data_IF_242584645663
#
_entry.id   IF_242584645663
#
_cell.length_a   1.000
_cell.length_b   1.000
_cell.length_c   1.000
_cell.angle_alpha   90.00
_cell.angle_beta   90.00
_cell.angle_gamma   90.00
#
_symmetry.space_group_name_H-M   'P 1'
#
loop_
_entity.id
_entity.type
_entity.pdbx_description
1 polymer ?
#
# COMPACT_ATOMS: atom_id res chain seq x y z
N UNK A 1 -23.69 12.88 16.85
CA UNK A 1 -24.29 11.40 16.24
C UNK A 1 -23.45 10.19 17.39
N UNK A 2 -24.07 9.76 18.16
CA UNK A 2 -23.31 9.34 19.48
C UNK A 2 -22.92 7.75 18.36
N UNK A 3 -22.17 7.54 19.71
CA UNK A 3 -20.97 6.42 19.09
C UNK A 3 -22.00 4.76 18.82
N UNK A 4 -22.66 4.57 19.58
CA UNK A 4 -24.07 3.36 19.70
C UNK A 4 -24.57 3.70 17.99
N UNK A 5 -24.65 5.06 17.36
CA UNK A 5 -25.40 5.08 16.10
C UNK A 5 -24.13 5.13 14.78
N UNK A 6 -22.95 4.50 15.52
CA UNK A 6 -21.96 4.72 14.45
C UNK A 6 -21.57 3.21 14.37
N UNK A 7 -21.73 2.66 15.45
CA UNK A 7 -21.69 1.13 15.84
C UNK A 7 -22.40 0.59 14.49
N UNK A 8 -24.02 0.54 15.13
CA UNK A 8 -25.14 0.28 14.52
C UNK A 8 -24.84 0.57 13.11
N UNK A 9 -24.53 1.55 12.35
CA UNK A 9 -24.53 1.49 11.01
C UNK A 9 -23.01 1.05 10.55
N UNK A 10 -21.88 0.52 11.43
CA UNK A 10 -21.02 0.35 10.57
C UNK A 10 -21.15 -1.79 10.63
N UNK A 11 -21.90 -1.91 11.79
CA UNK A 11 -22.60 -3.52 11.62
C UNK A 11 -23.59 -3.45 10.47
N UNK A 12 -24.46 -2.72 9.90
CA UNK A 12 -25.35 -3.01 8.85
C UNK A 12 -24.66 -2.53 7.71
N UNK A 13 -23.81 -1.67 7.65
CA UNK A 13 -22.79 -1.98 6.40
C UNK A 13 -21.69 -2.96 6.00
N UNK A 14 -21.13 -3.60 7.31
CA UNK A 14 -20.91 -4.79 7.25
C UNK A 14 -21.64 -6.11 7.24
N UNK A 15 -23.06 -5.99 7.31
CA UNK A 15 -23.91 -6.78 7.47
C UNK A 15 -24.50 -7.37 5.49
N UNK A 16 -24.63 -5.67 4.65
CA UNK A 16 -24.59 -5.23 3.61
C UNK A 16 -23.00 -6.16 2.77
N UNK A 17 -22.08 -6.38 3.56
CA UNK A 17 -21.10 -6.31 2.75
C UNK A 17 -20.33 -8.05 3.18
N UNK A 18 -20.90 -8.38 4.16
CA UNK A 18 -20.80 -9.73 4.52
C UNK A 18 -20.70 -11.03 3.40
N UNK A 19 -19.54 -11.35 3.07
CA UNK A 19 -19.17 -12.33 2.56
C UNK A 19 -18.94 -13.03 3.97
N UNK A 20 -19.64 -14.40 3.80
CA UNK A 20 -19.57 -15.38 5.11
C UNK A 20 -17.76 -16.11 5.15
N UNK A 21 -17.36 -16.57 6.03
CA UNK A 21 -16.29 -17.17 6.43
C UNK A 21 -16.35 -18.20 5.36
N UNK A 22 -17.14 -18.74 4.58
CA UNK A 22 -17.27 -19.67 3.03
C UNK A 22 -16.72 -19.05 1.44
N UNK A 23 -16.22 -18.07 1.58
CA UNK A 23 -16.10 -17.11 0.22
C UNK A 23 -17.03 -16.94 -0.41
N UNK A 24 -18.83 -17.11 0.01
CA UNK A 24 -19.74 -17.23 -0.89
C UNK A 24 -20.48 -15.90 -0.91
N UNK A 25 -20.29 -14.99 -0.65
CA UNK A 25 -20.53 -12.97 -0.42
C UNK A 25 -20.43 -13.12 -2.08
N UNK A 26 -21.60 -11.94 -2.22
CA UNK A 26 -21.26 -11.27 -3.76
C UNK A 26 -20.88 -11.17 -4.43
N UNK A 27 -19.67 -11.60 -5.52
CA UNK A 27 -18.49 -10.83 -6.13
C UNK A 27 -18.81 -9.61 -6.40
N UNK A 28 -18.33 -8.31 -5.98
CA UNK A 28 -18.59 -7.35 -7.28
C UNK A 28 -18.69 -7.50 -8.63
N UNK A 29 -19.77 -6.90 -8.89
CA UNK A 29 -20.17 -7.18 -10.37
C UNK A 29 -19.42 -6.69 -11.21
N UNK A 30 -18.52 -6.20 -11.05
CA UNK A 30 -17.38 -5.52 -12.02
C UNK A 30 -15.93 -6.51 -11.85
N UNK A 31 -15.73 -7.36 -10.91
CA UNK A 31 -15.06 -8.08 -10.52
C UNK A 31 -14.78 -9.52 -11.04
N UNK A 32 -13.24 -9.50 -11.77
CA UNK A 32 -13.60 -11.30 -12.51
C UNK A 32 -13.65 -12.58 -11.69
N UNK A 33 -12.80 -12.37 -10.21
CA UNK A 33 -13.00 -13.52 -9.57
C UNK A 33 -13.44 -12.95 -7.86
N UNK A 34 -13.71 -13.84 -7.15
CA UNK A 34 -14.17 -13.53 -5.67
C UNK A 34 -12.55 -13.04 -5.11
N UNK A 35 -12.33 -12.24 -3.97
CA UNK A 35 -11.74 -11.60 -3.73
C UNK A 35 -10.94 -12.89 -2.46
N UNK A 36 -9.67 -12.44 -2.54
CA UNK A 36 -9.14 -13.53 -1.92
C UNK A 36 -8.51 -13.47 -0.21
N UNK A 37 -8.57 -14.24 0.79
CA UNK A 37 -8.90 -13.73 2.21
C UNK A 37 -8.05 -12.59 2.90
N UNK A 38 -6.91 -12.06 1.66
CA UNK A 38 -6.33 -10.80 2.25
C UNK A 38 -6.72 -9.98 1.68
N UNK A 39 -6.83 -10.21 0.49
CA UNK A 39 -7.87 -8.36 -0.04
C UNK A 39 -9.09 -8.71 0.05
N UNK A 40 -9.91 -9.57 0.68
CA UNK A 40 -11.30 -9.52 1.37
C UNK A 40 -11.11 -8.66 3.01
N UNK A 41 -10.32 -9.08 3.53
CA UNK A 41 -9.49 -8.23 4.74
C UNK A 41 -9.51 -6.55 4.56
N UNK A 42 -8.39 -6.62 3.25
CA UNK A 42 -8.31 -5.07 2.83
C UNK A 42 -9.90 -4.26 2.74
N UNK A 43 -10.34 -4.96 1.72
CA UNK A 43 -12.30 -4.68 1.31
C UNK A 43 -12.83 -4.33 2.87
N UNK A 44 -12.75 -5.05 3.16
CA UNK A 44 -13.93 -5.23 4.76
C UNK A 44 -13.24 -4.33 5.57
N UNK A 45 -12.30 -4.17 5.74
CA UNK A 45 -11.17 -3.02 6.84
C UNK A 45 -12.29 -1.20 7.06
N UNK A 46 -12.96 -1.44 7.87
CA UNK A 46 -13.24 -0.04 8.71
C UNK A 46 -12.11 1.25 8.55
N UNK A 47 -11.11 0.87 8.62
CA UNK A 47 -9.94 2.20 8.87
C UNK A 47 -10.08 2.97 7.58
N UNK A 48 -9.99 4.11 8.11
CA UNK A 48 -9.87 4.98 7.18
C UNK A 48 -8.48 4.98 5.86
N UNK A 49 -7.25 4.56 6.77
CA UNK A 49 -5.72 4.33 6.13
C UNK A 49 -6.05 3.06 6.33
N UNK A 50 -5.84 2.10 5.35
CA UNK A 50 -4.82 0.59 5.22
C UNK A 50 -3.84 0.56 3.98
N UNK A 51 -2.90 -0.11 4.47
CA UNK A 51 -2.25 -0.65 3.91
C UNK A 51 -2.00 -2.00 3.63
N UNK A 52 -1.85 -2.75 2.05
CA UNK A 52 -1.69 -4.07 1.70
C UNK A 52 -0.57 -4.38 1.60
N UNK A 53 0.59 -4.96 2.08
CA UNK A 53 2.12 -4.67 1.41
C UNK A 53 2.73 -5.57 2.05
N UNK A 54 3.62 -6.15 1.36
CA UNK A 54 4.67 -7.33 1.77
C UNK A 54 5.19 -7.74 0.24
N UNK A 55 5.04 -8.95 -0.10
CA UNK A 55 6.18 -9.94 -1.10
C UNK A 55 5.16 -9.23 -2.27
N UNK A 56 5.70 -9.17 -3.53
CA UNK A 56 5.26 -9.20 -4.86
C UNK A 56 4.32 -10.82 -5.01
N UNK A 57 3.76 -10.29 -6.29
CA UNK A 57 2.81 -11.25 -6.93
C UNK A 57 1.52 -11.36 -5.98
N UNK A 58 1.36 -10.61 -4.70
CA UNK A 58 0.18 -11.01 -3.44
C UNK A 58 -1.18 -10.51 -4.09
N UNK A 59 -1.50 -10.24 -5.22
CA UNK A 59 -2.41 -9.52 -6.14
C UNK A 59 -3.09 -8.49 -5.30
N UNK A 60 -2.25 -7.51 -5.14
CA UNK A 60 -1.71 -6.10 -4.11
C UNK A 60 -2.84 -4.97 -4.68
N UNK A 61 -2.47 -4.96 -6.37
CA UNK A 61 -3.31 -4.14 -7.36
C UNK A 61 -4.78 -4.56 -7.61
N UNK A 62 -5.13 -5.64 -7.42
CA UNK A 62 -6.27 -6.63 -7.91
C UNK A 62 -7.32 -6.08 -6.41
N UNK A 63 -6.50 -6.10 -5.08
CA UNK A 63 -7.20 -5.43 -3.96
C UNK A 63 -7.71 -3.96 -4.18
N UNK A 64 -6.78 -2.74 -4.80
CA UNK A 64 -6.83 -1.90 -4.76
C UNK A 64 -8.16 -1.44 -5.79
N UNK A 65 -8.11 -2.65 -7.20
CA UNK A 65 -9.04 -2.20 -7.88
C UNK A 65 -10.56 -2.25 -7.22
N UNK A 66 -10.73 -3.65 -6.45
CA UNK A 66 -11.67 -3.99 -6.11
C UNK A 66 -12.16 -3.57 -5.13
N UNK A 67 -11.49 -2.75 -4.64
CA UNK A 67 -11.29 -1.49 -2.89
C UNK A 67 -12.12 -0.15 -4.19
N UNK A 68 -12.02 -0.18 -5.19
CA UNK A 68 -11.85 1.40 -5.73
C UNK A 68 -13.96 0.96 -6.35
N UNK A 69 -13.99 -0.02 -6.93
CA UNK A 69 -15.01 -0.39 -7.32
C UNK A 69 -16.11 -0.91 -6.35
N UNK A 70 -16.22 -0.82 -5.16
CA UNK A 70 -17.21 -1.56 -4.10
C UNK A 70 -18.63 -0.56 -4.24
N UNK A 71 -18.17 0.76 -4.59
CA UNK A 71 -19.49 1.68 -4.14
C UNK A 71 -19.51 2.36 -6.03
N UNK A 72 -19.30 1.94 -6.74
CA UNK A 72 -19.42 2.02 -8.21
C UNK A 72 -21.15 2.36 -8.83
N UNK A 73 -22.00 1.88 -7.68
CA UNK A 73 -23.33 1.36 -7.81
C UNK A 73 -24.21 2.54 -7.48
N UNK A 74 -23.77 3.88 -6.25
CA UNK A 74 -24.21 4.52 -5.67
C UNK A 74 -23.81 5.90 -6.78
N UNK A 75 -24.92 6.69 -6.52
CA UNK A 75 -24.79 8.06 -7.45
C UNK A 75 -24.00 8.87 -6.83
N UNK A 76 -23.14 9.36 -7.70
CA UNK A 76 -22.17 10.78 -6.53
C UNK A 76 -20.89 10.08 -6.17
N UNK A 77 -20.64 8.80 -6.38
CA UNK A 77 -19.58 8.09 -5.74
C UNK A 77 -17.96 8.80 -6.43
N UNK A 78 -17.22 8.88 -5.92
CA UNK A 78 -15.85 9.40 -6.81
C UNK A 78 -14.70 8.74 -6.38
N UNK A 79 -13.96 7.56 -7.42
CA UNK A 79 -13.28 6.91 -6.76
C UNK A 79 -11.11 7.56 -7.69
N UNK A 80 -10.47 7.66 -7.17
CA UNK A 80 -8.88 7.62 -7.41
C UNK A 80 -7.83 6.77 -7.27
N UNK A 81 -7.33 6.08 -8.59
CA UNK A 81 -6.56 5.36 -8.32
C UNK A 81 -5.14 6.28 -8.78
N UNK A 82 -3.91 6.03 -8.41
CA UNK A 82 -2.78 6.87 -8.48
C UNK A 82 -1.48 5.56 -8.35
N UNK A 83 -1.17 6.03 -9.43
CA UNK A 83 0.36 5.31 -9.70
C UNK A 83 1.70 6.86 -9.72
N UNK A 84 2.67 6.45 -9.81
CA UNK A 84 4.03 7.09 -9.48
C UNK A 84 3.68 8.45 -11.12
N UNK A 85 4.20 7.24 -11.58
CA UNK A 85 4.29 8.21 -13.21
C UNK A 85 2.76 7.79 -14.31
N UNK A 86 2.96 7.93 -15.27
CA UNK A 86 1.83 7.36 -16.36
C UNK A 86 2.32 6.41 -16.97
N UNK A 87 3.21 6.13 -17.47
CA UNK A 87 4.09 4.67 -18.40
C UNK A 87 3.55 3.66 -17.51
N UNK A 88 3.85 3.88 -16.06
CA UNK A 88 3.57 2.53 -15.44
C UNK A 88 2.13 2.12 -15.16
N UNK A 89 1.18 3.38 -14.94
CA UNK A 89 0.13 3.43 -15.36
C UNK A 89 -0.79 2.55 -15.97
N UNK A 90 -0.09 2.82 -17.32
CA UNK A 90 -0.52 1.97 -18.64
C UNK A 90 0.21 0.70 -19.50
N UNK A 91 1.35 0.39 -17.99
CA UNK A 91 2.02 -1.04 -19.10
C UNK A 91 0.67 -2.17 -19.03
N UNK A 92 1.55 -3.22 -19.75
CA UNK A 92 0.37 -4.27 -19.83
C UNK A 92 0.75 -4.97 -18.64
N UNK A 93 -0.95 -5.28 -17.89
CA UNK A 93 -0.94 -5.62 -16.81
C UNK A 93 -1.10 -4.80 -15.32
N UNK A 94 -0.55 -3.76 -15.73
CA UNK A 94 -0.57 -2.21 -14.67
C UNK A 94 -1.83 -2.37 -14.41
N UNK A 95 -2.63 -1.55 -13.40
CA UNK A 95 -3.68 -1.35 -12.78
C UNK A 95 -4.66 -0.41 -13.88
N UNK A 96 -4.32 0.34 -14.60
CA UNK A 96 -5.19 0.70 -16.10
C UNK A 96 -5.36 -0.24 -16.63
N UNK A 97 -4.95 -0.88 -17.40
CA UNK A 97 -4.75 -1.87 -18.37
C UNK A 97 -5.72 -3.36 -17.38
N UNK A 98 -5.06 -3.58 -16.79
CA UNK A 98 -6.44 -4.57 -15.65
C UNK A 98 -7.86 -4.07 -15.75
N UNK A 99 -7.89 -2.82 -15.48
CA UNK A 99 -9.13 -2.18 -15.52
C UNK A 99 -9.89 -1.91 -16.82
N UNK A 100 -9.67 -2.11 -17.79
CA UNK A 100 -9.82 -2.34 -18.79
C UNK A 100 -10.27 -3.65 -19.45
N UNK A 101 -9.29 -4.85 -18.57
CA UNK A 101 -9.66 -6.34 -19.20
C UNK A 101 -11.17 -6.59 -18.38
N UNK A 102 -11.23 -6.28 -17.23
CA UNK A 102 -12.77 -6.16 -16.35
C UNK A 102 -13.72 -5.58 -16.75
N UNK A 103 -13.33 -4.58 -17.18
CA UNK A 103 -14.84 -3.08 -17.36
C UNK A 103 -15.01 -3.07 -19.21
N UNK A 104 -14.40 -3.54 -19.87
CA UNK A 104 -14.32 -3.30 -21.28
C UNK A 104 -15.93 -3.66 -21.45
N UNK A 105 -16.33 -5.02 -21.19
CA UNK A 105 -17.62 -5.64 -21.43
C UNK A 105 -19.04 -5.69 -20.55
N UNK A 106 -18.43 -4.34 -19.71
CA UNK A 106 -19.60 -4.58 -18.95
C UNK A 106 -19.98 -2.96 -19.23
N UNK A 107 -21.31 -2.67 -18.75
CA UNK A 107 -22.01 -1.36 -18.51
C UNK A 107 -21.05 0.41 -18.46
N UNK A 108 -20.40 -0.19 -17.79
CA UNK A 108 -19.18 0.96 -17.86
C UNK A 108 -18.58 1.69 -19.01
N UNK A 109 -18.33 3.01 -19.01
CA UNK A 109 -17.54 3.60 -20.30
C UNK A 109 -16.59 4.22 -19.47
N UNK A 110 -15.25 3.85 -20.67
CA UNK A 110 -14.05 4.26 -21.05
C UNK A 110 -14.07 5.71 -21.64
N UNK A 111 -13.33 6.97 -21.14
CA UNK A 111 -13.00 8.21 -21.66
C UNK A 111 -11.32 8.05 -21.80
N UNK A 112 -10.80 8.02 -22.67
CA UNK A 112 -9.31 7.73 -23.35
C UNK A 112 -8.74 9.18 -22.84
N UNK A 113 -9.38 10.13 -23.06
CA UNK A 113 -8.62 11.64 -22.92
C UNK A 113 -8.41 12.14 -20.82
N UNK A 114 -9.68 11.60 -20.36
CA UNK A 114 -9.89 12.22 -18.60
C UNK A 114 -9.16 10.56 -17.97
N UNK A 115 -9.09 9.51 -18.54
CA UNK A 115 -8.50 8.08 -18.23
C UNK A 115 -9.19 7.74 -17.02
N UNK A 116 -10.96 7.90 -17.36
CA UNK A 116 -11.72 7.95 -16.48
C UNK A 116 -13.01 6.83 -16.82
N UNK A 117 -13.77 5.70 -15.93
CA UNK A 117 -14.39 4.88 -16.06
C UNK A 117 -15.76 6.28 -15.45
N UNK A 118 -17.00 5.48 -16.53
CA UNK A 118 -18.68 6.17 -15.65
C UNK A 118 -19.15 5.15 -15.96
N UNK A 119 -19.74 4.95 -14.52
CA UNK A 119 -20.73 3.54 -14.47
C UNK A 119 -22.17 4.10 -14.46
N UNK A 120 -23.35 2.94 -14.87
CA UNK A 120 -24.60 3.50 -14.95
C UNK A 120 -25.22 4.55 -14.26
N UNK A 121 -24.64 3.96 -12.83
CA UNK A 121 -25.10 4.91 -11.87
C UNK A 121 -24.44 6.34 -11.80
N UNK A 122 -23.94 6.60 -12.87
CA UNK A 122 -22.88 7.98 -13.30
C UNK A 122 -21.52 8.39 -11.74
N UNK A 123 -21.33 7.14 -10.89
CA UNK A 123 -20.10 7.29 -10.16
C UNK A 123 -18.87 7.04 -11.22
N UNK A 124 -17.58 7.29 -10.76
CA UNK A 124 -16.74 7.35 -11.65
C UNK A 124 -15.41 6.51 -10.42
N UNK A 125 -14.43 6.14 -11.89
CA UNK A 125 -13.18 5.75 -11.39
C UNK A 125 -12.47 6.39 -12.38
N UNK A 126 -11.34 7.45 -11.46
CA UNK A 126 -10.25 7.97 -12.17
C UNK A 126 -8.82 7.44 -12.34
N UNK A 127 -8.14 7.25 -13.14
CA UNK A 127 -6.64 6.95 -12.94
C UNK A 127 -6.04 8.09 -13.17
N UNK A 128 -4.84 8.77 -12.00
CA UNK A 128 -3.80 9.56 -12.17
C UNK A 128 -2.38 9.26 -11.66
N UNK A 129 -2.08 10.31 -12.00
CA UNK A 129 -0.06 10.10 -12.09
C UNK A 129 0.31 11.10 -10.91
N UNK A 130 1.15 10.91 -9.90
CA UNK A 130 2.01 11.77 -9.48
C UNK A 130 3.53 11.65 -8.93
N UNK A 131 4.32 12.25 -10.31
CA UNK A 131 6.03 11.89 -10.80
C UNK A 131 6.90 12.75 -9.64
N UNK A 132 6.62 13.95 -9.77
CA UNK A 132 6.60 14.94 -9.15
C UNK A 132 5.76 15.52 -7.84
N UNK A 133 5.99 16.20 -6.46
CA UNK A 133 5.53 16.33 -5.31
C UNK A 133 3.99 17.43 -5.69
N UNK A 134 4.31 18.45 -6.69
CA UNK A 134 3.44 19.34 -7.01
C UNK A 134 2.86 19.26 -8.13
N UNK A 135 3.10 17.79 -8.59
CA UNK A 135 1.64 17.19 -9.58
C UNK A 135 0.38 16.97 -8.23
N UNK A 136 0.75 16.68 -7.05
CA UNK A 136 -0.36 17.28 -6.33
C UNK A 136 -1.45 18.13 -6.70
N UNK A 137 -1.35 18.72 -7.02
CA UNK A 137 -1.96 20.65 -7.14
C UNK A 137 -3.13 20.13 -8.36
N UNK A 138 -3.08 19.08 -9.44
CA UNK A 138 -3.87 18.64 -10.53
C UNK A 138 -5.06 18.18 -10.04
N UNK A 139 -5.04 17.69 -8.48
CA UNK A 139 -6.47 17.25 -8.00
C UNK A 139 -6.68 18.40 -6.59
N UNK A 140 -6.37 19.82 -6.67
CA UNK A 140 -6.36 20.80 -5.65
C UNK A 140 -8.16 21.13 -5.68
N UNK A 141 -8.83 21.13 -7.12
CA UNK A 141 -10.18 21.28 -6.94
C UNK A 141 -11.27 19.79 -7.00
N UNK A 142 -10.51 18.95 -6.71
CA UNK A 142 -11.40 17.38 -7.07
C UNK A 142 -11.80 16.81 -5.53
N UNK A 143 -12.74 15.89 -5.70
CA UNK A 143 -13.17 15.44 -4.48
C UNK A 143 -13.43 13.85 -4.39
N UNK A 144 -13.19 13.06 -3.36
CA UNK A 144 -13.27 12.06 -4.00
C UNK A 144 -13.26 11.29 -2.74
N UNK A 145 -14.29 10.01 -2.94
CA UNK A 145 -14.51 9.17 -1.62
C UNK A 145 -13.44 8.20 -1.46
N UNK A 146 -12.92 7.88 -2.42
CA UNK A 146 -11.74 6.28 -2.74
C UNK A 146 -10.92 7.28 -3.25
N UNK A 147 -9.30 7.17 -2.32
CA UNK A 147 -8.20 7.32 -3.08
C UNK A 147 -7.47 6.21 -2.82
N UNK A 148 -6.79 5.43 -3.65
CA UNK A 148 -6.47 4.51 -3.64
C UNK A 148 -4.39 4.70 -4.24
N UNK A 149 -3.69 4.40 -3.43
CA UNK A 149 -2.44 4.38 -4.10
C UNK A 149 -2.07 2.97 -4.57
N UNK A 150 -1.27 2.42 -5.37
CA UNK A 150 -0.66 1.50 -6.19
C UNK A 150 0.67 1.79 -5.98
N UNK A 151 1.72 0.86 -5.47
CA UNK A 151 3.01 0.94 -5.36
C UNK A 151 3.55 2.81 -4.17
N UNK A 152 2.71 2.64 -3.09
CA UNK A 152 2.84 3.78 -2.33
C UNK A 152 4.68 4.02 -2.22
N UNK A 153 5.23 3.15 -1.80
CA UNK A 153 6.40 3.66 -1.62
C UNK A 153 7.41 3.85 -2.94
N UNK A 154 6.87 3.85 -4.14
CA UNK A 154 7.57 4.53 -5.44
C UNK A 154 7.62 5.92 -5.32
N UNK A 155 6.31 6.10 -4.41
CA UNK A 155 6.24 8.12 -4.09
C UNK A 155 7.52 8.56 -3.58
N UNK A 156 7.45 9.84 -4.09
CA UNK A 156 8.50 10.59 -3.83
C UNK A 156 7.53 11.21 -2.03
N UNK A 157 7.58 10.69 -0.89
CA UNK A 157 7.24 11.01 0.31
C UNK A 157 7.54 12.01 1.30
N UNK A 158 7.50 12.72 1.55
CA UNK A 158 8.35 13.47 2.94
C UNK A 158 7.78 13.62 4.44
N UNK A 159 8.11 13.96 5.22
CA UNK A 159 7.63 14.20 6.12
C UNK A 159 7.20 16.13 6.17
N UNK A 160 7.32 16.38 5.11
CA UNK A 160 6.80 18.26 5.17
C UNK A 160 5.27 18.37 4.10
N UNK A 161 5.44 20.38 4.27
CA UNK A 161 3.90 19.84 3.30
C UNK A 161 3.96 19.44 1.87
N UNK A 162 5.33 19.03 1.30
CA UNK A 162 5.27 18.80 0.09
C UNK A 162 4.76 17.55 -0.61
N UNK A 163 3.96 16.70 0.76
CA UNK A 163 4.08 15.41 0.71
C UNK A 163 2.53 15.13 0.21
N UNK A 164 2.54 14.30 -1.34
CA UNK A 164 1.23 14.25 -1.82
C UNK A 164 0.06 13.40 -1.07
N UNK A 165 0.77 12.64 -0.16
CA UNK A 165 -0.22 11.63 0.43
C UNK A 165 -0.58 12.54 1.65
N UNK A 166 -0.34 13.11 1.76
CA UNK A 166 -1.12 13.83 3.08
C UNK A 166 -1.92 15.12 2.26
N UNK A 167 -1.30 15.59 1.59
CA UNK A 167 -1.75 17.01 0.44
C UNK A 167 -3.41 16.44 0.48
N UNK A 168 -3.63 14.79 -0.20
CA UNK A 168 -4.95 14.49 -0.79
C UNK A 168 -5.88 13.68 0.23
N UNK A 169 -5.06 13.72 1.44
CA UNK A 169 -6.35 13.83 2.47
C UNK A 169 -7.26 15.18 2.50
N UNK A 170 -6.92 16.51 2.30
CA UNK A 170 -7.84 17.42 2.09
C UNK A 170 -8.17 17.22 0.82
N UNK A 171 -8.53 16.47 -0.03
CA UNK A 171 -9.40 15.61 -1.43
C UNK A 171 -10.06 14.84 -0.91
N UNK A 172 -10.30 13.94 -0.41
CA UNK A 172 -11.02 12.68 0.36
C UNK A 172 -11.96 13.59 1.43
N UNK A 173 -13.24 13.52 0.74
CA UNK A 173 -13.99 14.21 1.12
C UNK A 173 -15.44 13.82 0.31
N UNK A 174 -16.64 14.32 0.84
CA UNK A 174 -18.36 14.18 0.03
C UNK A 174 -19.07 15.34 -0.31
N UNK A 175 -19.26 15.85 -0.99
CA UNK A 175 -19.82 17.07 -1.44
C UNK A 175 -21.20 16.84 -1.72
N UNK A 176 -21.93 15.59 -2.08
CA UNK A 176 -23.02 14.82 -1.80
C UNK A 176 -22.82 14.21 -0.80
N UNK A 177 -24.42 14.29 0.00
CA UNK A 177 -25.22 13.47 1.05
C UNK A 177 -25.23 11.81 0.52
N UNK A 178 -24.16 10.98 0.30
CA UNK A 178 -23.74 9.38 0.06
C UNK A 178 -23.37 8.70 1.23
N UNK A 179 -24.06 7.75 1.02
CA UNK A 179 -24.08 6.48 1.80
C UNK A 179 -22.45 5.93 1.95
N UNK A 180 -21.37 6.42 1.99
CA UNK A 180 -20.43 5.56 1.47
C UNK A 180 -19.32 5.72 2.27
N UNK A 181 -18.26 4.78 2.86
CA UNK A 181 -17.33 5.21 3.91
C UNK A 181 -16.12 5.86 2.72
N UNK A 182 -15.86 6.95 3.48
CA UNK A 182 -14.39 8.06 3.12
C UNK A 182 -13.20 6.79 3.25
N UNK A 183 -12.40 6.25 2.40
CA UNK A 183 -11.25 5.66 2.02
C UNK A 183 -9.80 5.80 1.55
N UNK A 184 -8.95 6.25 2.07
CA UNK A 184 -7.35 6.04 1.79
C UNK A 184 -7.12 4.74 2.28
N UNK A 185 -6.81 4.09 0.83
CA UNK A 185 -5.79 2.29 0.68
C UNK A 185 -4.99 2.58 -0.40
N UNK A 186 -3.80 1.90 0.05
CA UNK A 186 -2.45 1.62 -0.71
C UNK A 186 -2.17 0.42 -0.66
N UNK A 187 -1.60 0.19 -1.28
CA UNK A 187 -0.64 -1.27 -2.02
C UNK A 187 0.66 -1.09 -2.15
N UNK A 188 1.82 -1.90 -1.64
CA UNK A 188 3.31 -1.24 -1.80
C UNK A 188 3.78 -2.69 -1.69
N UNK A 189 5.34 -2.80 -2.11
CA UNK A 189 6.11 -3.64 -1.93
C UNK A 189 7.18 -2.96 -0.66
N UNK A 190 7.41 -3.80 0.48
CA UNK A 190 8.98 -2.67 0.84
C UNK A 190 9.91 -2.47 0.06
N UNK A 191 10.61 -1.30 -0.14
CA UNK A 191 11.55 -0.62 -0.65
C UNK A 191 11.21 0.50 -1.83
N UNK A 192 12.08 1.11 -2.58
CA UNK A 192 11.50 2.21 -3.18
C UNK A 192 12.11 3.98 -2.27
N UNK A 193 11.91 4.52 -2.89
CA UNK A 193 12.28 5.71 -2.35
C UNK A 193 11.00 7.02 -1.18
N UNK A 194 10.20 6.18 -0.97
CA UNK A 194 9.06 6.26 0.19
C UNK A 194 8.84 5.28 1.04
N UNK A 195 10.25 4.45 1.20
CA UNK A 195 9.97 3.30 2.35
C UNK A 195 9.86 3.94 3.49
N UNK A 196 10.73 4.72 4.01
CA UNK A 196 11.05 5.00 5.26
C UNK A 196 9.48 5.84 5.43
N UNK A 197 8.52 6.50 4.93
CA UNK A 197 7.41 6.77 5.13
C UNK A 197 6.05 6.02 5.33
N UNK A 198 6.32 5.01 4.50
CA UNK A 198 5.34 4.45 4.39
C UNK A 198 5.78 3.14 5.56
N UNK A 199 6.92 2.86 6.20
CA UNK A 199 7.42 2.28 7.23
C UNK A 199 6.77 2.98 8.40
N UNK A 200 6.85 4.00 8.99
CA UNK A 200 6.84 4.61 9.66
C UNK A 200 5.18 5.30 10.26
N UNK A 201 4.76 5.34 8.86
CA UNK A 201 3.05 5.65 9.04
C UNK A 201 2.23 4.42 9.13
N UNK A 202 2.48 3.30 8.81
CA UNK A 202 1.33 1.88 8.64
C UNK A 202 2.28 0.85 10.31
N UNK A 203 4.08 0.46 9.83
CA UNK A 203 4.19 -0.22 10.26
C UNK A 203 4.78 0.01 11.89
N UNK A 204 4.69 -1.69 13.14
CA UNK A 204 5.36 -1.85 14.07
C UNK A 204 6.84 -2.05 13.74
N UNK A 205 7.10 -2.11 14.78
CA UNK A 205 8.59 -2.83 14.61
C UNK A 205 8.46 -4.71 14.50
N UNK A 206 7.41 -5.21 15.12
CA UNK A 206 6.38 -6.47 15.08
C UNK A 206 5.76 -6.56 13.75
N UNK A 207 5.19 -6.00 13.49
CA UNK A 207 4.41 -6.18 12.12
C UNK A 207 5.33 -6.25 11.07
N UNK A 208 6.36 -5.32 10.73
CA UNK A 208 7.62 -5.49 9.91
C UNK A 208 8.34 -6.86 9.80
N UNK A 209 7.96 -7.65 10.80
CA UNK A 209 8.71 -9.25 10.88
C UNK A 209 7.54 -9.94 10.34
N UNK A 210 6.40 -9.79 11.08
CA UNK A 210 5.63 -11.20 11.64
C UNK A 210 5.02 -11.86 9.94
N UNK A 211 5.58 -10.88 8.55
CA UNK A 211 4.76 -11.39 7.44
C UNK A 211 5.12 -12.88 7.20
N UNK A 212 6.12 -13.35 7.61
CA UNK A 212 6.71 -14.83 7.52
C UNK A 212 5.52 -15.93 8.25
N UNK A 213 4.68 -15.28 8.91
CA UNK A 213 3.99 -16.59 10.70
C UNK A 213 2.45 -15.80 10.07
N UNK A 214 2.22 -15.09 9.38
CA UNK A 214 0.96 -14.03 9.40
C UNK A 214 -0.20 -15.72 8.77
N UNK A 215 -0.94 -16.06 9.65
CA UNK A 215 -2.36 -16.36 8.97
C UNK A 215 -3.56 -15.54 8.48
N UNK A 216 -3.54 -15.87 7.14
CA UNK A 216 -4.15 -14.70 6.11
C UNK A 216 -5.10 -13.87 6.48
N UNK A 217 -6.02 -14.39 7.27
CA UNK A 217 -6.38 -13.04 8.21
C UNK A 217 -5.79 -12.04 9.10
N UNK A 218 -4.67 -12.66 9.47
CA UNK A 218 -3.56 -11.24 10.55
C UNK A 218 -3.66 -9.73 9.92
N UNK A 219 -4.46 -8.93 10.78
CA UNK A 219 -4.61 -7.73 10.21
C UNK A 219 -3.52 -6.72 11.43
N UNK A 220 -2.30 -6.00 11.39
CA UNK A 220 -2.05 -5.34 12.40
C UNK A 220 -2.46 -4.15 11.92
N UNK A 221 -2.46 -3.38 13.85
CA UNK A 221 -2.92 -1.89 13.83
C UNK A 221 -1.32 -1.50 14.13
N UNK A 222 -1.69 -0.23 13.27
CA UNK A 222 -0.49 0.80 13.13
C UNK A 222 -0.44 1.71 13.82
N UNK A 223 0.22 2.84 13.55
CA UNK A 223 0.50 3.92 14.30
C UNK A 223 -1.34 5.00 14.31
N UNK A 224 -2.26 5.49 15.30
CA UNK A 224 -3.11 6.27 14.98
C UNK A 224 -3.90 6.02 14.17
N UNK A 225 -4.64 4.44 14.63
CA UNK A 225 -5.71 3.69 13.85
C UNK A 225 -5.76 3.41 12.49
N UNK A 226 -4.31 3.58 12.19
CA UNK A 226 -4.05 2.95 10.64
C UNK A 226 -3.75 1.36 10.69
N UNK A 227 -4.08 1.07 9.28
CA UNK A 227 -4.11 -0.74 9.44
C UNK A 227 -2.78 -0.96 8.37
N UNK A 228 -1.85 -2.07 8.82
CA UNK A 228 -1.26 -2.84 7.88
C UNK A 228 -2.01 -4.27 7.93
N UNK A 229 -1.91 -4.64 6.84
CA UNK A 229 -1.92 -5.85 5.98
C UNK A 229 -0.93 -6.89 5.05
N UNK A 230 -0.38 -7.88 6.20
CA UNK A 230 0.66 -8.19 5.03
C UNK A 230 0.14 -9.15 3.51
N UNK A 231 0.50 -9.30 2.70
CA UNK A 231 0.84 -9.84 1.11
C UNK A 231 1.79 -10.88 0.94
N UNK A 232 1.51 -11.69 0.97
CA UNK A 232 2.76 -13.07 0.21
C UNK A 232 2.25 -13.94 -0.97
N UNK A 233 3.46 -14.00 -1.40
CA UNK A 233 3.13 -14.73 -2.64
C UNK A 233 1.80 -16.04 -2.87
N UNK A 234 1.95 -16.71 -1.90
CA UNK A 234 0.91 -17.60 -1.11
C UNK A 234 -0.30 -17.32 -1.21
N UNK A 235 -0.76 -16.31 -1.06
CA UNK A 235 -1.94 -15.41 -0.94
C UNK A 235 -2.93 -15.49 -2.08
N UNK A 236 -1.35 -15.80 -3.34
CA UNK A 236 -2.42 -15.63 -4.98
C UNK A 236 -2.50 -16.67 -5.08
N UNK A 237 -3.88 -17.75 -5.30
CA UNK A 237 -3.75 -19.24 -5.89
C UNK A 237 -3.42 -18.72 -7.47
N UNK A 238 -3.23 -17.87 -8.01
CA UNK A 238 -3.20 -17.81 -9.66
C UNK A 238 -1.62 -17.43 -10.10
N UNK A 239 -0.87 -18.06 -8.56
CA UNK A 239 1.05 -17.68 -9.27
C UNK A 239 0.85 -19.15 -8.50
N UNK A 240 2.25 -19.88 -9.03
CA UNK A 240 3.03 -20.43 -8.52
C UNK A 240 4.05 -20.20 -7.64
N UNK A 241 3.92 -20.37 -6.42
CA UNK A 241 4.97 -19.39 -5.72
C UNK A 241 5.93 -20.20 -5.65
N UNK A 242 6.36 -21.20 -6.06
CA UNK A 242 7.74 -22.23 -6.04
C UNK A 242 8.19 -21.79 -7.50
N UNK A 243 7.74 -21.80 -8.44
CA UNK A 243 8.32 -21.39 -9.76
C UNK A 243 8.62 -19.55 -10.00
N UNK A 244 7.72 -18.94 -9.08
CA UNK A 244 8.14 -17.36 -8.97
C UNK A 244 9.48 -16.94 -8.19
N UNK A 245 9.22 -17.96 -6.64
CA UNK A 245 10.62 -17.58 -6.28
C UNK A 245 12.03 -17.83 -7.09
N UNK A 246 11.62 -19.11 -7.85
CA UNK A 246 12.86 -19.58 -8.75
C UNK A 246 13.23 -18.24 -9.72
N UNK A 247 12.43 -17.91 -10.30
CA UNK A 247 12.28 -16.39 -10.98
C UNK A 247 13.16 -14.96 -10.47
N UNK A 248 12.70 -14.95 -9.00
CA UNK A 248 12.97 -14.05 -8.08
C UNK A 248 14.48 -14.49 -7.58
N UNK A 249 15.24 -15.88 -7.84
CA UNK A 249 16.41 -16.47 -7.89
C UNK A 249 17.67 -15.54 -8.28
N UNK A 250 17.71 -14.96 -9.39
CA UNK A 250 18.26 -14.06 -10.25
C UNK A 250 19.00 -12.85 -9.63
N UNK A 251 17.57 -12.52 -8.53
CA UNK A 251 17.76 -10.69 -8.02
C UNK A 251 18.75 -10.67 -6.87
N UNK A 252 19.29 -9.21 -6.58
CA UNK A 252 20.16 -9.09 -5.30
C UNK A 252 19.39 -9.75 -4.48
N UNK A 253 20.47 -9.84 -3.26
CA UNK A 253 19.83 -10.69 -1.86
C UNK A 253 18.72 -9.58 -1.65
N UNK A 254 18.96 -8.31 -1.08
CA UNK A 254 18.06 -7.45 -0.65
C UNK A 254 16.88 -7.53 -1.37
N UNK A 255 16.83 -6.78 -2.82
CA UNK A 255 15.81 -7.08 -3.54
C UNK A 255 15.02 -7.90 -3.40
N UNK A 256 15.77 -9.61 -3.59
CA UNK A 256 14.87 -10.78 -3.29
C UNK A 256 14.02 -10.67 -2.26
N UNK A 257 14.65 -10.75 -0.84
CA UNK A 257 14.08 -10.55 0.28
C UNK A 257 12.89 -9.46 0.54
N UNK A 258 12.70 -8.63 -0.55
CA UNK A 258 11.77 -7.62 -0.22
C UNK A 258 10.65 -8.65 -0.60
N UNK A 259 10.68 -8.47 -1.99
CA UNK A 259 10.16 -9.42 -2.94
C UNK A 259 9.66 -10.72 -2.84
N UNK A 260 10.25 -11.74 -2.42
CA UNK A 260 9.80 -13.09 -1.85
C UNK A 260 9.08 -12.82 -0.38
N UNK A 261 10.10 -12.00 0.21
CA UNK A 261 9.05 -12.46 2.12
C UNK A 261 8.84 -10.99 2.33
N UNK A 262 8.53 -10.07 1.36
CA UNK A 262 7.73 -9.09 1.76
C UNK A 262 8.27 -7.89 2.73
N UNK A 263 9.96 -8.31 3.60
CA UNK A 263 10.17 -7.79 4.40
C UNK A 263 10.78 -6.58 4.79
N UNK A 264 10.17 -5.61 5.47
CA UNK A 264 9.89 -4.27 5.66
C UNK A 264 11.46 -3.59 6.26
N UNK A 265 11.48 -4.41 7.40
CA UNK A 265 12.98 -4.42 8.07
C UNK A 265 14.79 -3.94 6.99
N UNK A 266 14.35 -4.72 5.72
CA UNK A 266 15.76 -4.64 4.77
C UNK A 266 15.73 -3.02 4.23
N UNK A 267 16.26 -2.16 4.24
CA UNK A 267 15.97 -1.05 3.78
C UNK A 267 17.44 -0.76 2.50
N UNK A 268 16.92 -0.13 1.40
CA UNK A 268 17.97 -0.10 0.26
C UNK A 268 18.38 0.57 0.11
N UNK A 269 18.63 1.44 1.20
CA UNK A 269 19.71 3.04 1.04
C UNK A 269 20.86 2.95 1.88
N UNK A 270 21.46 1.03 3.00
CA UNK A 270 22.58 1.15 3.21
C UNK A 270 23.71 1.04 2.39
N UNK A 271 23.79 2.20 2.05
CA UNK A 271 25.53 2.33 1.54
C UNK A 271 26.31 1.66 2.42
N UNK A 272 26.29 1.41 3.90
CA UNK A 272 26.83 0.66 4.88
C UNK A 272 26.13 -0.68 5.42
N UNK A 273 25.95 -1.70 4.71
CA UNK A 273 25.26 -2.78 5.03
C UNK A 273 25.48 -2.94 6.80
N UNK A 274 24.31 -3.47 7.89
CA UNK A 274 24.33 -3.25 9.16
C UNK A 274 25.24 -4.25 9.76
N UNK A 275 25.72 -5.46 8.78
CA UNK A 275 26.87 -6.26 8.68
C UNK A 275 28.16 -5.97 9.01
N UNK A 276 28.68 -4.82 8.24
CA UNK A 276 29.25 -4.02 8.05
C UNK A 276 30.01 -3.18 9.11
N UNK A 277 29.23 -2.42 10.00
CA UNK A 277 29.18 -1.83 11.26
C UNK A 277 29.78 -2.98 12.12
N UNK A 278 30.80 -2.56 12.82
CA UNK A 278 31.84 -3.24 13.60
C UNK A 278 31.26 -2.31 15.03
N UNK A 279 30.23 -2.78 15.97
CA UNK A 279 29.88 -1.82 16.82
C UNK A 279 31.13 -2.50 18.16
N UNK A 280 31.26 -1.05 19.09
CA UNK A 280 32.28 -1.68 20.01
C UNK A 280 31.84 -0.58 21.35
N UNK A 281 32.47 -1.11 22.44
CA UNK A 281 32.03 -0.15 23.60
C UNK A 281 33.07 0.77 24.13
N UNK A 282 33.00 1.46 24.81
CA UNK A 282 34.16 1.97 25.16
C UNK A 282 34.65 1.38 27.00
N UNK A 283 35.28 0.96 27.17
CA UNK A 283 35.80 0.39 28.17
C UNK A 283 37.19 1.12 28.59
N UNK A 284 37.17 2.05 29.60
CA UNK A 284 37.98 3.10 30.08
C UNK A 284 38.96 4.10 28.75
N UNK A 285 40.02 3.56 28.56
CA UNK A 285 40.34 3.87 27.35
C UNK A 285 40.91 3.03 26.26
N UNK A 286 39.62 2.01 26.53
CA UNK A 286 39.90 0.87 25.13
C UNK A 286 38.72 0.71 24.55
N UNK A 287 38.64 0.64 23.01
CA UNK A 287 37.76 0.35 22.41
C UNK A 287 37.75 -1.26 22.44
N UNK A 288 36.49 -1.77 22.67
CA UNK A 288 36.22 -3.22 22.96
C UNK A 288 35.42 -3.60 21.38
N UNK A 289 35.36 -4.42 20.81
CA UNK A 289 34.86 -4.99 19.62
C UNK A 289 34.88 -6.23 19.93
N UNK A 290 33.92 -7.19 20.52
CA UNK A 290 34.24 -8.51 20.51
C UNK A 290 35.42 -9.17 20.97
N UNK A 291 36.53 -9.77 20.65
CA UNK A 291 37.49 -10.22 21.22
C UNK A 291 38.59 -8.82 20.69
N UNK A 292 38.57 -8.33 20.09
CA UNK A 292 39.51 -6.92 19.75
C UNK A 292 39.26 -5.96 20.63
N UNK A 293 40.45 -5.72 21.22
CA UNK A 293 40.68 -4.58 22.17
C UNK A 293 42.01 -3.66 21.32
N UNK A 294 41.31 -2.12 21.25
CA UNK A 294 42.10 -1.22 20.79
C UNK A 294 42.48 0.27 21.70
N UNK A 295 43.67 0.68 22.10
CA UNK A 295 43.88 1.81 22.85
C UNK A 295 43.10 3.00 21.97
N UNK A 296 41.91 3.85 21.96
CA UNK A 296 41.51 4.58 21.53
C UNK A 296 42.57 5.84 21.34
N UNK A 297 43.45 6.06 21.48
CA UNK A 297 44.60 7.03 21.63
C UNK A 297 45.16 6.38 20.51
N UNK A 298 45.43 5.00 20.25
CA UNK A 298 45.94 4.96 18.52
C UNK A 298 44.84 5.41 17.30
N UNK A 299 43.98 5.55 17.27
CA UNK A 299 42.78 5.37 16.40
C UNK A 299 42.92 7.40 16.39
N UNK A 300 42.98 7.47 14.79
CA UNK A 300 42.58 9.25 14.47
C UNK A 300 40.69 8.80 14.39
N UNK A 301 40.92 10.35 15.47
CA UNK A 301 39.41 10.35 15.23
C UNK A 301 38.95 11.53 14.36
N UNK A 302 37.72 11.10 13.49
CA UNK A 302 36.65 12.18 12.02
C UNK A 302 35.55 11.96 12.68
N UNK A 303 34.83 12.97 11.97
CA UNK A 303 33.59 12.81 11.78
C UNK A 303 33.36 13.34 10.56
N UNK A 304 32.19 13.09 10.01
CA UNK A 304 32.06 13.53 8.62
C UNK A 304 30.48 14.11 8.88
N UNK A 305 29.75 15.24 8.68
CA UNK A 305 28.86 15.57 8.28
C UNK A 305 27.95 15.98 7.13
N UNK A 306 26.84 14.78 7.00
CA UNK A 306 26.31 15.70 5.31
C UNK A 306 25.26 16.79 5.62
N UNK A 307 25.72 17.50 4.98
CA UNK A 307 25.13 19.02 5.25
C UNK A 307 23.99 19.30 4.31
N UNK A 308 23.65 17.70 3.23
CA UNK A 308 22.83 17.64 2.08
C UNK A 308 21.18 17.44 2.16
#
# INVERSE_FOLDING_TARGET
MRMEQRVARLERLADRIRIDATGEGPTPCYCPHRPWPRQQAFLDCPALEVLLGGAASGGKSDAILMAALQYVHVPGYAALILRRDYQRLALAGAIMDRSKMWLMNTAATWNEQNKRWTFPSGATLTFGYIDNPDDRFRYASSEFAFIGWDELTEFRLTDDESNPYTFLFSRLRKTVDIDVPLRMRAASNPGGIGHAFVKARFLTDESATAIQRADPRMVFDGPDGRVFIPAAIRDNPAVDPDEYEEKLRHLPPVTRARLMRGDWSVAESVIIPPAWLHRYDIGGQMLVAGERQIDHRQCRRFATIDTA
#
